data_IF_715832875057
#
_entry.id   IF_715832875057
#
_cell.length_a   1.000
_cell.length_b   1.000
_cell.length_c   1.000
_cell.angle_alpha   90.00
_cell.angle_beta   90.00
_cell.angle_gamma   90.00
#
_symmetry.space_group_name_H-M   'P 1'
#
loop_
_entity.id
_entity.type
_entity.pdbx_description
1 polymer ?
#
# COMPACT_ATOMS: atom_id res chain seq x y z
N UNK A 1 -18.29 -1.36 -13.20
CA UNK A 1 -17.60 -2.39 -13.23
C UNK A 1 -17.27 -2.58 -11.63
N UNK A 2 -16.86 -3.69 -11.34
CA UNK A 2 -16.64 -4.35 -10.48
C UNK A 2 -15.59 -4.08 -9.38
N UNK A 3 -15.72 -4.03 -8.22
CA UNK A 3 -14.51 -4.19 -7.21
C UNK A 3 -14.03 -5.13 -6.92
N UNK A 4 -14.40 -6.05 -7.88
CA UNK A 4 -13.50 -7.28 -8.27
C UNK A 4 -12.09 -7.64 -8.27
N UNK A 5 -11.55 -6.78 -8.95
CA UNK A 5 -9.91 -5.97 -9.63
C UNK A 5 -9.21 -5.46 -8.28
N UNK A 6 -10.11 -5.28 -7.08
CA UNK A 6 -9.56 -4.01 -5.61
C UNK A 6 -9.58 -5.62 -4.78
N UNK A 7 -8.19 -5.49 -4.31
CA UNK A 7 -8.44 -6.48 -3.25
C UNK A 7 -8.79 -6.27 -1.99
N UNK A 8 -8.94 -7.42 -0.88
CA UNK A 8 -9.32 -7.12 0.53
C UNK A 8 -7.95 -6.39 0.89
N UNK A 9 -8.10 -5.53 2.00
CA UNK A 9 -7.14 -4.93 2.83
C UNK A 9 -7.33 -5.45 3.82
N UNK A 10 -6.23 -5.75 4.70
CA UNK A 10 -5.72 -6.13 6.28
C UNK A 10 -5.27 -5.00 6.32
N UNK A 11 -5.55 -4.15 7.09
CA UNK A 11 -5.13 -3.15 7.84
C UNK A 11 -4.03 -3.48 8.75
N UNK A 12 -2.93 -3.38 8.79
CA UNK A 12 -2.49 -3.66 10.03
C UNK A 12 -1.71 -2.46 10.86
N UNK A 13 -2.62 -2.34 12.05
CA UNK A 13 -2.10 -1.13 12.93
C UNK A 13 -2.13 -1.15 14.52
N UNK A 14 -0.54 -1.46 14.46
CA UNK A 14 0.02 -1.38 15.68
C UNK A 14 -0.82 -0.58 16.98
N UNK A 15 -0.71 0.65 16.67
CA UNK A 15 -1.19 1.86 17.71
C UNK A 15 -2.90 2.39 17.11
N UNK A 16 -3.21 2.16 18.54
CA UNK A 16 -5.04 2.76 18.59
C UNK A 16 -5.22 4.20 17.76
N UNK A 17 -4.41 4.99 17.87
CA UNK A 17 -4.33 6.13 17.36
C UNK A 17 -4.26 6.02 15.55
N UNK A 18 -4.17 5.52 14.94
CA UNK A 18 -4.27 4.78 13.37
C UNK A 18 -5.74 4.60 13.60
N UNK A 19 -5.57 3.64 14.17
CA UNK A 19 -6.90 2.82 13.69
C UNK A 19 -8.48 4.07 13.99
N UNK A 20 -8.25 4.53 15.30
CA UNK A 20 -9.18 6.00 15.66
C UNK A 20 -8.90 6.58 14.40
N UNK A 21 -7.76 7.44 13.89
CA UNK A 21 -7.85 8.20 12.88
C UNK A 21 -8.85 7.65 11.48
N UNK A 22 -8.23 6.72 11.54
CA UNK A 22 -8.69 5.73 10.19
C UNK A 22 -10.47 5.50 9.98
N UNK A 23 -11.01 5.71 11.20
CA UNK A 23 -12.36 5.63 11.32
C UNK A 23 -13.13 6.94 11.23
N UNK A 24 -12.34 7.87 11.50
CA UNK A 24 -12.53 9.45 11.66
C UNK A 24 -12.51 9.66 9.95
N UNK A 25 -11.24 9.32 9.59
CA UNK A 25 -11.31 9.70 8.12
C UNK A 25 -12.42 9.18 6.67
N UNK A 26 -12.51 7.91 7.49
CA UNK A 26 -13.47 7.06 6.62
C UNK A 26 -15.19 7.49 6.68
N UNK A 27 -15.63 8.20 8.29
CA UNK A 27 -16.62 8.90 8.50
C UNK A 27 -16.67 9.91 7.66
N UNK A 28 -15.46 10.93 7.38
CA UNK A 28 -15.66 12.17 7.10
C UNK A 28 -15.56 12.41 5.47
N UNK A 29 -14.72 11.45 4.91
CA UNK A 29 -14.56 11.17 3.17
C UNK A 29 -15.33 10.33 2.80
N UNK A 30 -15.86 9.06 3.50
CA UNK A 30 -16.56 8.21 2.71
C UNK A 30 -17.88 7.31 3.54
N UNK A 31 -18.37 8.19 4.21
CA UNK A 31 -19.82 7.80 5.24
C UNK A 31 -20.65 6.53 4.14
N UNK A 32 -21.23 5.80 5.04
CA UNK A 32 -22.14 4.65 4.78
C UNK A 32 -23.33 5.22 4.10
N UNK A 33 -23.95 6.51 3.85
CA UNK A 33 -24.76 7.16 2.90
C UNK A 33 -24.34 7.17 1.40
N UNK A 34 -22.83 7.25 1.23
CA UNK A 34 -22.53 7.12 -0.31
C UNK A 34 -22.42 5.95 -1.39
N UNK A 35 -23.10 6.04 -2.06
CA UNK A 35 -23.35 5.73 -3.04
C UNK A 35 -22.25 4.76 -3.73
N UNK A 36 -21.26 4.98 -3.44
CA UNK A 36 -19.91 4.32 -4.21
C UNK A 36 -18.94 3.37 -2.74
N UNK A 37 -19.30 2.33 -3.08
CA UNK A 37 -18.96 1.30 -2.66
C UNK A 37 -17.18 1.10 -2.07
N UNK A 38 -17.43 0.78 -0.81
CA UNK A 38 -16.19 0.42 -0.91
C UNK A 38 -15.05 -0.85 -0.78
N UNK A 39 -13.74 -1.12 -0.61
CA UNK A 39 -13.39 -1.88 -0.65
C UNK A 39 -13.51 -2.86 0.36
N UNK A 40 -13.22 -4.12 0.93
CA UNK A 40 -13.57 -4.95 2.35
C UNK A 40 -12.10 -4.56 2.94
N UNK A 41 -12.22 -3.81 4.13
CA UNK A 41 -11.08 -4.11 4.69
C UNK A 41 -11.28 -4.55 6.08
N UNK A 42 -10.68 -5.34 6.87
CA UNK A 42 -10.30 -6.16 8.26
C UNK A 42 -8.92 -5.05 8.70
N UNK A 43 -9.22 -4.75 9.90
CA UNK A 43 -8.34 -4.28 10.98
C UNK A 43 -7.78 -4.92 12.07
N UNK A 44 -5.98 -4.92 12.07
CA UNK A 44 -5.58 -5.94 12.53
C UNK A 44 -5.23 -4.94 13.98
N UNK A 45 -5.53 -5.20 14.96
CA UNK A 45 -4.90 -4.42 15.97
C UNK A 45 -3.71 -5.52 16.23
N UNK A 46 -2.24 -5.08 15.60
CA UNK A 46 -1.21 -5.95 16.07
C UNK A 46 -0.31 -5.80 15.68
N UNK A 47 1.17 -6.72 15.91
CA UNK A 47 1.94 -6.98 15.23
C UNK A 47 2.56 -7.61 14.27
N UNK A 48 2.99 -7.44 13.24
CA UNK A 48 3.19 -8.12 12.19
C UNK A 48 3.32 -10.12 12.49
N UNK A 49 4.41 -10.10 13.30
CA UNK A 49 4.95 -11.21 14.19
C UNK A 49 3.54 -12.12 14.69
N UNK A 50 2.78 -11.31 14.83
CA UNK A 50 1.58 -11.69 15.87
C UNK A 50 0.00 -11.83 15.09
N UNK A 51 0.30 -11.49 14.08
CA UNK A 51 -1.02 -12.02 12.39
C UNK A 51 -0.90 -13.46 12.94
N UNK A 52 -2.21 -13.64 13.00
CA UNK A 52 -2.68 -15.24 12.60
C UNK A 52 -2.39 -16.10 11.48
N UNK A 53 -1.81 -17.13 11.43
CA UNK A 53 -1.64 -18.15 10.36
C UNK A 53 -3.45 -17.99 9.77
N UNK A 54 -4.35 -18.24 10.15
CA UNK A 54 -5.38 -18.11 9.64
C UNK A 54 -5.77 -16.73 8.68
N UNK A 55 -4.80 -15.91 8.89
CA UNK A 55 -5.34 -14.44 8.45
C UNK A 55 -4.43 -14.54 7.14
N UNK A 56 -5.15 -15.36 5.83
CA UNK A 56 -4.18 -15.27 4.60
C UNK A 56 -4.24 -13.54 4.14
N UNK A 57 -3.04 -13.36 3.49
CA UNK A 57 -2.98 -12.16 2.41
C UNK A 57 -1.87 -12.84 1.20
N UNK A 58 -2.09 -12.30 -0.64
CA UNK A 58 -1.04 -12.95 -1.20
C UNK A 58 -0.09 -11.60 -1.14
N UNK A 59 -0.25 -10.76 -0.96
CA UNK A 59 0.95 -9.22 -0.79
C UNK A 59 1.07 -8.51 0.49
N UNK A 60 2.16 -8.34 0.91
CA UNK A 60 2.63 -7.40 2.13
C UNK A 60 2.87 -6.23 1.49
N UNK A 61 2.29 -5.10 1.55
CA UNK A 61 3.11 -3.77 1.29
C UNK A 61 4.57 -3.35 2.15
N UNK A 62 5.58 -3.34 1.47
CA UNK A 62 6.69 -2.60 2.49
C UNK A 62 6.86 -0.95 1.87
N UNK A 63 6.46 -0.02 3.26
CA UNK A 63 6.80 1.73 2.77
C UNK A 63 8.11 2.17 2.65
N UNK A 64 9.36 1.13 2.07
CA UNK A 64 10.77 1.27 1.53
C UNK A 64 11.38 2.64 1.22
N UNK A 65 11.93 2.58 1.32
CA UNK A 65 12.86 3.81 0.10
C UNK A 65 12.88 3.45 -1.37
N UNK A 66 13.50 4.59 -1.81
CA UNK A 66 13.72 4.27 -3.42
C UNK A 66 14.47 3.66 -3.98
N UNK A 67 15.51 2.69 -2.84
CA UNK A 67 16.31 1.66 -3.43
C UNK A 67 15.88 -0.01 -3.05
N UNK A 68 14.68 -0.05 -2.58
CA UNK A 68 13.93 -1.14 -2.21
C UNK A 68 14.41 -2.18 -1.28
N UNK A 69 15.66 -1.20 0.10
CA UNK A 69 16.00 -1.57 1.34
C UNK A 69 15.38 -1.86 2.24
N UNK A 70 14.75 -3.20 2.46
CA UNK A 70 14.11 -3.66 3.85
C UNK A 70 14.53 -4.26 5.00
N UNK A 71 15.10 -3.25 5.41
CA UNK A 71 16.49 -3.00 6.69
C UNK A 71 15.71 -2.13 7.79
N UNK A 72 14.47 -1.22 7.93
CA UNK A 72 13.81 -0.05 8.40
C UNK A 72 12.56 -0.49 9.11
N UNK A 73 12.43 -0.59 10.56
CA UNK A 73 11.25 -0.50 11.34
C UNK A 73 10.20 -1.51 10.39
N UNK A 74 9.04 -1.31 10.03
CA UNK A 74 8.15 -2.23 9.23
C UNK A 74 8.65 -3.27 8.54
N UNK A 75 10.39 -2.75 7.65
CA UNK A 75 10.54 -3.39 6.82
C UNK A 75 11.33 -4.22 7.40
N UNK A 76 12.33 -4.05 8.59
CA UNK A 76 13.21 -5.18 9.22
C UNK A 76 11.73 -6.22 9.73
N UNK A 77 10.56 -5.88 10.18
CA UNK A 77 9.52 -7.03 10.47
C UNK A 77 9.00 -7.92 8.91
N UNK A 78 8.99 -7.71 8.07
CA UNK A 78 9.21 -8.31 6.43
C UNK A 78 10.12 -8.95 6.75
N UNK A 79 11.27 -8.64 6.67
CA UNK A 79 12.86 -9.38 6.42
C UNK A 79 12.65 -10.44 7.17
N UNK A 80 12.45 -9.83 9.08
CA UNK A 80 12.92 -10.87 9.76
C UNK A 80 11.54 -12.19 9.69
N UNK A 81 10.05 -11.94 9.28
CA UNK A 81 9.24 -12.90 9.39
C UNK A 81 9.42 -13.79 8.20
N UNK A 82 9.88 -13.75 6.73
CA UNK A 82 10.31 -13.94 5.70
C UNK A 82 10.95 -14.43 5.52
N UNK A 83 12.55 -14.16 5.39
CA UNK A 83 13.62 -14.41 5.42
C UNK A 83 14.44 -14.98 7.10
N UNK A 84 13.94 -16.51 7.19
CA UNK A 84 14.62 -16.81 8.57
C UNK A 84 15.61 -17.70 8.19
N UNK A 85 16.74 -17.46 9.02
CA UNK A 85 17.86 -18.28 8.87
C UNK A 85 17.77 -19.78 9.67
N UNK A 86 18.64 -20.59 9.44
CA UNK A 86 19.83 -20.92 8.30
C UNK A 86 19.79 -20.73 6.84
N UNK A 87 17.84 -20.83 6.62
CA UNK A 87 17.47 -21.34 5.34
C UNK A 87 18.13 -19.98 4.62
N UNK A 88 17.34 -19.03 4.97
CA UNK A 88 17.03 -18.06 3.91
C UNK A 88 17.92 -16.60 4.66
N UNK A 89 18.73 -15.74 4.06
CA UNK A 89 19.85 -15.05 4.70
C UNK A 89 18.64 -13.17 4.39
N UNK A 90 18.84 -12.74 5.50
CA UNK A 90 18.17 -11.65 5.78
C UNK A 90 17.60 -10.57 4.56
N UNK A 91 18.99 -10.91 3.47
CA UNK A 91 18.34 -9.34 2.53
C UNK A 91 17.94 -10.43 1.32
N UNK A 92 17.35 -11.83 1.79
CA UNK A 92 17.14 -12.14 0.44
C UNK A 92 16.09 -11.41 -0.42
N UNK A 93 14.73 -11.18 0.42
CA UNK A 93 13.85 -10.06 -0.46
C UNK A 93 14.44 -9.01 -0.62
N UNK A 94 15.10 -8.35 -0.22
CA UNK A 94 16.01 -6.93 -0.50
C UNK A 94 16.65 -6.65 -2.19
N UNK A 95 17.32 -8.24 -1.85
CA UNK A 95 17.88 -8.42 -3.54
C UNK A 95 17.10 -8.73 -4.33
N UNK A 96 15.90 -9.46 -3.92
CA UNK A 96 14.49 -9.68 -5.29
C UNK A 96 14.21 -8.27 -5.54
N UNK A 97 13.94 -7.62 -4.69
CA UNK A 97 13.18 -6.13 -4.27
C UNK A 97 14.31 -4.76 -5.42
N UNK A 98 15.45 -5.61 -5.84
CA UNK A 98 16.72 -4.76 -6.12
C UNK A 98 16.66 -4.94 -7.42
N UNK A 99 16.78 -6.16 -7.93
CA UNK A 99 16.54 -6.95 -9.22
C UNK A 99 15.47 -6.10 -10.03
N UNK A 100 14.09 -6.39 -9.44
CA UNK A 100 13.03 -5.77 -10.00
C UNK A 100 13.24 -4.07 -10.05
N UNK A 101 13.96 -3.95 -9.38
CA UNK A 101 13.66 -2.33 -9.56
C UNK A 101 14.88 -1.93 -10.25
N UNK A 102 15.65 -2.79 -10.43
CA UNK A 102 16.66 -2.42 -11.54
C UNK A 102 16.14 -2.36 -12.51
N UNK A 103 15.14 -3.60 -13.03
CA UNK A 103 15.04 -3.72 -14.58
C UNK A 103 13.95 -2.94 -14.97
N UNK A 104 12.86 -2.21 -13.95
CA UNK A 104 12.21 -1.51 -14.16
C UNK A 104 12.15 -0.03 -14.12
N UNK A 105 13.19 0.08 -13.36
CA UNK A 105 13.20 1.82 -12.89
C UNK A 105 14.97 2.46 -13.32
N UNK A 106 15.84 1.04 -13.51
CA UNK A 106 17.21 1.42 -13.05
C UNK A 106 17.44 1.94 -11.80
N UNK A 107 16.84 1.10 -11.22
CA UNK A 107 17.73 0.76 -9.68
C UNK A 107 16.82 2.15 -8.53
N UNK A 108 16.04 3.11 -9.02
CA UNK A 108 15.43 4.17 -8.36
C UNK A 108 14.06 4.19 -8.65
N UNK A 109 13.41 3.60 -7.66
CA UNK A 109 12.06 3.40 -7.72
C UNK A 109 11.75 5.41 -6.88
N UNK A 110 10.49 6.36 -7.94
CA UNK A 110 10.25 7.59 -7.02
C UNK A 110 9.53 7.53 -6.24
N UNK A 111 9.57 8.35 -4.94
CA UNK A 111 8.69 8.18 -4.42
C UNK A 111 7.27 8.19 -4.60
N UNK A 112 6.05 7.82 -3.85
CA UNK A 112 5.09 8.19 -4.53
C UNK A 112 4.41 6.66 -5.74
N UNK A 113 5.26 6.05 -6.09
CA UNK A 113 4.92 4.80 -7.07
C UNK A 113 4.91 3.44 -6.21
N UNK A 114 4.64 2.25 -6.98
CA UNK A 114 4.24 1.39 -6.27
C UNK A 114 5.25 0.43 -7.32
N UNK A 115 5.71 -0.66 -6.85
CA UNK A 115 6.25 -2.00 -7.85
C UNK A 115 5.95 -3.21 -7.64
N UNK A 116 5.23 -4.04 -8.25
CA UNK A 116 4.97 -5.46 -7.39
C UNK A 116 6.39 -6.15 -7.76
N UNK A 117 6.55 -7.13 -6.44
CA UNK A 117 7.89 -8.21 -6.54
C UNK A 117 7.22 -9.32 -6.14
N UNK A 118 7.28 -10.15 -7.06
CA UNK A 118 6.80 -11.65 -6.73
C UNK A 118 8.36 -11.92 -5.74
N UNK A 119 8.18 -12.86 -4.72
CA UNK A 119 9.11 -13.85 -3.87
C UNK A 119 9.86 -15.03 -4.48
N UNK A 120 11.14 -14.73 -4.54
CA UNK A 120 11.83 -15.45 -5.05
C UNK A 120 11.66 -16.95 -4.58
N UNK A 121 11.30 -17.55 -5.56
CA UNK A 121 11.48 -18.79 -5.45
C UNK A 121 11.72 -19.95 -4.29
N UNK A 122 12.63 -19.84 -3.85
CA UNK A 122 13.27 -20.56 -2.23
C UNK A 122 12.59 -19.51 -1.37
N UNK A 123 11.34 -18.72 -1.63
CA UNK A 123 10.40 -18.41 -0.42
C UNK A 123 9.08 -18.58 -0.30
N UNK A 124 8.77 -19.10 -1.82
CA UNK A 124 7.48 -19.44 -2.10
C UNK A 124 6.97 -20.53 -1.02
N UNK A 125 6.03 -19.95 -0.97
CA UNK A 125 5.35 -21.89 0.12
C UNK A 125 5.80 -21.94 1.28
N UNK A 126 6.92 -21.19 2.27
CA UNK A 126 7.62 -21.24 3.36
C UNK A 126 7.02 -20.47 4.51
N UNK A 127 5.62 -19.46 3.90
CA UNK A 127 4.91 -18.92 5.08
C UNK A 127 3.97 -19.48 5.08
N UNK A 128 3.50 -19.31 6.49
CA UNK A 128 1.92 -19.51 6.66
C UNK A 128 0.74 -18.76 6.23
N UNK A 129 1.03 -17.55 5.48
CA UNK A 129 0.12 -16.51 5.26
C UNK A 129 -0.27 -16.97 4.11
N UNK A 130 0.46 -17.39 3.09
CA UNK A 130 0.45 -17.84 1.67
C UNK A 130 0.78 -16.97 0.95
N UNK A 131 1.39 -15.73 1.32
CA UNK A 131 1.96 -14.39 0.57
C UNK A 131 2.83 -15.25 -0.28
N UNK A 132 3.31 -14.64 -1.39
CA UNK A 132 4.16 -14.85 -2.60
C UNK A 132 4.05 -13.36 -3.18
N UNK A 133 4.45 -12.37 -2.73
CA UNK A 133 4.63 -10.73 -3.39
C UNK A 133 4.61 -10.01 -2.18
N UNK A 134 6.02 -8.76 -2.52
CA UNK A 134 6.12 -7.42 -1.66
C UNK A 134 5.52 -6.12 -2.34
N UNK A 135 4.86 -5.51 -2.41
CA UNK A 135 4.62 -4.04 -3.19
C UNK A 135 6.09 -3.22 -2.32
N UNK A 136 6.43 -2.69 -3.29
CA UNK A 136 7.54 -1.35 -2.86
C UNK A 136 6.68 -0.35 -2.80
N UNK A 137 5.94 0.62 -1.73
CA UNK A 137 5.65 1.74 -2.19
C UNK A 137 6.94 2.56 -1.23
N UNK A 138 7.68 3.28 -2.17
CA UNK A 138 9.01 4.11 -1.69
C UNK A 138 8.03 5.27 -0.88
N UNK A 139 8.48 5.57 0.01
CA UNK A 139 7.42 7.00 1.29
C UNK A 139 8.80 7.52 0.76
N UNK A 140 10.31 7.97 0.63
CA UNK A 140 10.97 8.66 0.50
C UNK A 140 12.51 7.96 0.00
N UNK A 141 13.36 8.71 -0.51
CA UNK A 141 14.82 8.44 -1.11
C UNK A 141 15.31 8.14 -0.39
N UNK A 142 15.90 8.35 0.60
CA UNK A 142 16.76 8.07 1.44
C UNK A 142 15.50 7.99 3.32
N UNK A 143 15.76 7.04 4.29
CA UNK A 143 15.11 7.36 5.50
C UNK A 143 15.35 8.74 5.70
N UNK A 144 14.57 9.64 5.81
CA UNK A 144 14.25 11.10 6.52
C UNK A 144 12.75 11.45 6.33
N UNK A 145 12.20 12.51 6.95
CA UNK A 145 11.23 13.13 7.33
C UNK A 145 10.63 13.75 5.91
N UNK A 146 9.66 13.33 5.25
CA UNK A 146 8.63 12.95 3.97
C UNK A 146 7.97 14.41 4.04
N UNK A 147 8.17 15.70 4.88
CA UNK A 147 7.35 16.94 4.59
C UNK A 147 7.12 17.82 3.45
N UNK A 148 8.58 17.58 2.81
CA UNK A 148 8.56 18.14 1.27
C UNK A 148 7.33 17.47 0.15
N UNK A 149 6.81 16.25 0.61
CA UNK A 149 5.82 15.55 -0.39
C UNK A 149 4.72 15.64 0.46
N UNK A 150 3.82 16.33 0.17
CA UNK A 150 2.83 16.66 0.45
C UNK A 150 1.64 15.57 0.73
N UNK A 151 2.08 14.16 -0.09
CA UNK A 151 0.80 13.34 -0.87
C UNK A 151 1.15 12.18 -1.08
N UNK A 152 2.72 12.24 0.14
CA UNK A 152 2.93 10.76 -0.61
C UNK A 152 2.47 9.43 -0.28
N UNK A 153 1.50 9.46 1.12
CA UNK A 153 0.94 8.83 1.62
C UNK A 153 -0.41 8.05 0.37
N UNK A 154 -1.22 9.21 -0.14
CA UNK A 154 -2.44 9.24 -1.62
C UNK A 154 -1.59 8.87 -2.85
N UNK A 155 -0.39 8.92 -2.90
CA UNK A 155 0.34 8.35 -4.07
C UNK A 155 0.49 7.30 -4.09
N UNK A 156 0.93 6.55 -2.82
CA UNK A 156 1.52 5.47 -2.47
C UNK A 156 0.75 4.70 -2.48
N UNK A 157 -0.95 5.10 -2.19
CA UNK A 157 -2.10 4.04 -2.05
C UNK A 157 -2.52 4.12 -3.31
N UNK A 158 -2.74 4.92 -4.08
CA UNK A 158 -3.50 5.32 -5.58
C UNK A 158 -2.32 4.26 -6.32
N UNK A 159 -1.01 4.84 -6.27
CA UNK A 159 -0.26 3.87 -7.39
C UNK A 159 -0.52 2.27 -7.40
N UNK A 160 -0.08 1.78 -5.76
CA UNK A 160 -0.53 0.50 -5.05
C UNK A 160 -1.89 -0.06 -5.91
N UNK A 161 -2.93 0.55 -5.89
CA UNK A 161 -4.12 0.48 -6.41
C UNK A 161 -4.30 -0.13 -7.77
N UNK A 162 -3.33 0.74 -8.40
CA UNK A 162 -3.20 1.09 -9.86
C UNK A 162 -2.64 -0.64 -10.05
N UNK A 163 -1.26 -0.53 -9.56
CA UNK A 163 -0.36 -2.08 -9.53
C UNK A 163 -1.48 -3.16 -9.40
N UNK A 164 -2.01 -3.24 -8.55
CA UNK A 164 -2.59 -4.20 -7.76
C UNK A 164 -4.09 -4.56 -9.15
N UNK A 165 -4.82 -3.51 -9.14
CA UNK A 165 -5.84 -3.59 -10.11
C UNK A 165 -5.73 -4.28 -11.64
N UNK A 166 -4.30 -3.15 -11.73
CA UNK A 166 -3.83 -3.67 -13.45
C UNK A 166 -3.43 -4.97 -13.40
N UNK A 167 -2.89 -5.89 -12.50
CA UNK A 167 -2.43 -6.89 -12.52
C UNK A 167 -3.59 -7.61 -12.61
N UNK A 168 -4.67 -7.88 -11.79
CA UNK A 168 -5.84 -8.68 -11.35
C UNK A 168 -7.11 -8.24 -12.57
N UNK A 169 -6.67 -7.58 -13.50
CA UNK A 169 -7.41 -7.05 -14.78
C UNK A 169 -6.72 -8.62 -15.74
N UNK A 170 -5.60 -8.48 -16.33
CA UNK A 170 -4.69 -9.11 -16.82
C UNK A 170 -3.96 -10.32 -16.67
N UNK A 171 -4.43 -10.76 -15.49
CA UNK A 171 -3.56 -12.45 -14.90
C UNK A 171 -4.86 -13.43 -14.91
N UNK A 172 -4.94 -14.58 -15.22
CA UNK A 172 -5.25 -15.94 -14.76
C UNK A 172 -5.94 -15.53 -13.17
N UNK A 173 -6.97 -16.16 -12.70
CA UNK A 173 -7.81 -16.39 -11.51
C UNK A 173 -6.90 -16.90 -10.59
N UNK A 174 -5.92 -17.81 -10.85
CA UNK A 174 -5.04 -19.02 -9.61
C UNK A 174 -4.03 -18.00 -9.61
N UNK A 175 -3.23 -16.51 -10.18
CA UNK A 175 -2.26 -15.41 -10.37
C UNK A 175 -2.64 -14.14 -9.34
N UNK A 176 -4.35 -14.11 -9.47
CA UNK A 176 -5.20 -13.15 -8.75
C UNK A 176 -4.30 -12.25 -7.17
N UNK A 177 -4.33 -11.62 -6.95
CA UNK A 177 -3.83 -10.65 -5.82
C UNK A 177 -5.58 -10.24 -4.91
N UNK A 178 -5.91 -11.59 -4.20
CA UNK A 178 -7.17 -11.53 -3.95
C UNK A 178 -7.49 -10.41 -2.66
N UNK A 179 -6.13 -10.62 -1.69
CA UNK A 179 -5.51 -9.57 -0.42
C UNK A 179 -4.11 -9.55 -0.14
N UNK A 180 -4.56 -8.06 0.26
CA UNK A 180 -3.15 -7.29 1.04
C UNK A 180 -3.13 -6.90 2.31
N UNK A 181 -1.58 -7.19 2.93
CA UNK A 181 -1.42 -6.93 4.10
C UNK A 181 -0.69 -5.34 3.97
N UNK A 182 -1.33 -4.26 4.39
CA UNK A 182 -0.73 -2.84 4.55
C UNK A 182 -0.86 -2.48 6.10
N UNK A 183 0.32 -1.30 6.38
CA UNK A 183 0.56 -0.81 7.59
C UNK A 183 0.48 0.52 6.99
N UNK A 184 0.36 1.24 8.31
CA UNK A 184 0.12 2.98 8.27
C UNK A 184 1.47 3.73 7.36
N UNK A 185 1.14 3.65 6.32
CA UNK A 185 2.75 4.20 5.31
C UNK A 185 3.06 5.74 6.04
N UNK A 186 4.49 6.03 5.87
CA UNK A 186 5.48 7.09 5.93
C UNK A 186 5.28 7.21 7.45
N UNK A 187 4.40 7.00 8.43
CA UNK A 187 4.43 7.47 9.71
C UNK A 187 5.50 7.40 10.49
N UNK A 188 6.14 6.37 10.43
CA UNK A 188 7.42 5.56 11.21
C UNK A 188 8.69 7.19 11.14
N UNK A 189 9.66 6.79 10.64
CA UNK A 189 10.97 7.47 9.88
C UNK A 189 10.53 8.93 9.36
N UNK A 190 9.52 8.76 8.45
CA UNK A 190 8.78 10.23 7.32
C UNK A 190 8.25 11.27 8.47
N UNK A 191 7.74 10.58 9.28
CA UNK A 191 6.82 11.55 10.39
C UNK A 191 5.17 12.03 9.83
N UNK A 192 4.39 11.37 8.71
CA UNK A 192 3.40 11.94 8.40
C UNK A 192 2.58 11.19 9.88
N UNK A 193 1.68 12.34 10.28
CA UNK A 193 0.78 12.26 11.38
C UNK A 193 0.01 10.86 11.04
N UNK A 194 -1.55 10.55 12.12
CA UNK A 194 -2.04 9.93 12.39
C UNK A 194 -2.98 10.34 11.17
N UNK A 195 -3.79 11.65 11.76
CA UNK A 195 -4.85 12.24 10.95
C UNK A 195 -4.82 11.91 9.46
N UNK A 196 -3.11 13.08 9.25
CA UNK A 196 -2.74 13.06 7.03
C UNK A 196 -2.48 11.96 6.85
N UNK A 197 -2.22 11.01 7.57
CA UNK A 197 -2.09 9.30 7.06
C UNK A 197 -3.08 9.20 6.55
N UNK A 198 -4.61 8.90 7.85
CA UNK A 198 -5.97 8.20 7.51
C UNK A 198 -6.45 9.05 6.32
N UNK A 199 -6.82 10.15 6.24
CA UNK A 199 -7.39 11.31 5.10
C UNK A 199 -6.90 10.56 4.19
N UNK A 200 -5.49 10.80 3.84
CA UNK A 200 -5.19 10.72 2.34
C UNK A 200 -5.03 9.09 1.69
N UNK A 201 -4.99 8.43 2.89
CA UNK A 201 -5.10 6.83 2.45
C UNK A 201 -7.12 6.60 2.52
N UNK A 202 -8.07 7.16 2.53
CA UNK A 202 -9.01 7.27 2.57
C UNK A 202 -9.41 7.52 1.36
N UNK A 203 -8.83 9.15 1.05
CA UNK A 203 -9.34 10.31 -0.46
C UNK A 203 -8.62 8.84 -1.42
N UNK A 204 -7.36 8.79 -1.23
CA UNK A 204 -6.83 7.91 -2.08
C UNK A 204 -7.75 6.33 -2.95
N UNK A 205 -8.36 5.21 -2.08
CA UNK A 205 -9.15 4.77 -1.97
C UNK A 205 -10.21 4.95 -3.01
N UNK A 206 -11.20 6.23 -2.30
CA UNK A 206 -12.07 6.85 -2.93
C UNK A 206 -12.11 6.80 -3.85
N UNK A 207 -11.42 8.05 -3.90
CA UNK A 207 -10.92 8.70 -5.81
C UNK A 207 -10.63 7.15 -6.85
N UNK A 208 -10.05 6.17 -5.80
CA UNK A 208 -9.89 5.02 -7.24
C UNK A 208 -10.57 4.36 -7.56
N UNK A 209 -11.93 4.41 -6.49
CA UNK A 209 -12.85 3.48 -6.31
C UNK A 209 -13.76 4.63 -7.39
N UNK A 210 -13.98 5.85 -7.91
CA UNK A 210 -14.80 6.45 -8.60
C UNK A 210 -13.80 6.80 -10.09
N UNK A 211 -12.91 6.39 -9.74
CA UNK A 211 -12.07 5.99 -11.29
C UNK A 211 -12.40 4.96 -12.21
N UNK A 212 -12.55 4.11 -11.57
CA UNK A 212 -13.21 2.68 -11.86
C UNK A 212 -14.42 2.57 -12.14
N UNK A 213 -15.51 3.45 -11.39
CA UNK A 213 -17.14 3.49 -11.87
C UNK A 213 -17.64 4.55 -12.57
N UNK A 214 -16.96 5.81 -12.84
CA UNK A 214 -16.81 6.91 -14.11
C UNK A 214 -15.58 7.14 -14.85
N UNK A 215 -15.40 5.83 -15.81
CA UNK A 215 -14.04 5.73 -16.72
C UNK A 215 -14.60 6.93 -17.77
N UNK A 216 -15.30 7.53 -18.27
CA UNK A 216 -15.33 8.12 -18.95
C UNK A 216 -14.93 9.88 -18.60
N UNK A 217 -14.99 9.61 -17.33
CA UNK A 217 -14.79 10.87 -16.50
C UNK A 217 -13.43 11.37 -16.64
N UNK A 218 -12.78 10.00 -16.21
CA UNK A 218 -11.65 9.69 -15.36
C UNK A 218 -10.13 9.55 -16.64
N UNK A 219 -10.88 9.35 -17.88
CA UNK A 219 -10.27 8.97 -19.00
C UNK A 219 -10.28 10.46 -19.47
N UNK A 220 -11.05 11.31 -19.25
CA UNK A 220 -10.97 12.73 -19.78
C UNK A 220 -11.22 13.86 -18.85
N UNK A 221 -10.47 13.70 -17.69
CA UNK A 221 -10.89 15.33 -16.95
C UNK A 221 -10.46 16.92 -17.41
N UNK A 222 -11.89 17.36 -17.31
CA UNK A 222 -11.65 19.14 -17.53
C UNK A 222 -10.63 19.41 -16.01
N UNK A 223 -10.23 20.94 -16.60
CA UNK A 223 -9.10 21.40 -15.27
C UNK A 223 -10.64 21.86 -14.45
N UNK A 224 -12.13 21.59 -14.29
CA UNK A 224 -12.77 21.99 -13.28
C UNK A 224 -12.62 20.46 -12.49
N UNK A 225 -12.65 19.42 -13.26
CA UNK A 225 -12.94 18.29 -12.37
C UNK A 225 -11.63 18.05 -11.42
N UNK A 226 -10.32 18.25 -12.38
CA UNK A 226 -9.18 18.38 -11.79
C UNK A 226 -8.99 19.25 -10.14
N UNK A 227 -9.57 20.68 -10.75
CA UNK A 227 -9.77 21.45 -9.33
C UNK A 227 -10.16 21.16 -7.89
N UNK A 228 -11.46 20.03 -8.39
CA UNK A 228 -12.17 19.35 -7.26
C UNK A 228 -11.25 18.29 -6.70
N UNK A 229 -10.66 17.00 -7.15
CA UNK A 229 -10.30 16.29 -6.64
C UNK A 229 -8.47 16.89 -5.95
N UNK A 230 -8.31 17.67 -6.54
CA UNK A 230 -7.15 18.35 -6.06
C UNK A 230 -6.72 19.16 -4.68
N UNK A 231 -8.21 20.38 -5.05
CA UNK A 231 -8.71 20.95 -3.38
C UNK A 231 -9.20 19.82 -2.02
N UNK A 232 -9.84 18.65 -2.74
CA UNK A 232 -9.96 18.11 -1.60
C UNK A 232 -8.70 17.59 -1.09
N UNK A 233 -7.55 17.23 -1.72
CA UNK A 233 -5.91 16.15 -1.01
C UNK A 233 -5.99 17.22 -0.28
N UNK A 234 -5.88 18.81 -0.65
CA UNK A 234 -4.91 19.80 -0.40
C UNK A 234 -5.31 19.77 0.96
N UNK A 235 -6.84 19.57 1.46
CA UNK A 235 -7.26 20.08 2.75
C UNK A 235 -6.80 19.15 3.97
N UNK A 236 -5.66 18.19 3.04
CA UNK A 236 -4.75 17.45 4.28
C UNK A 236 -3.15 17.85 4.19
N UNK A 237 -2.90 18.94 3.73
CA UNK A 237 -1.86 18.83 3.51
C UNK A 237 -1.27 19.73 5.02
N UNK A 238 -1.87 20.32 5.95
CA UNK A 238 -1.24 20.53 6.71
C UNK A 238 -1.43 19.85 8.19
N UNK A 239 -1.76 18.74 8.16
CA UNK A 239 -2.47 17.81 9.13
C UNK A 239 -1.12 17.08 9.71
#
# INVERSE_FOLDING_TARGET
MALSNIPHINLLCMEERFIHAFHQALAQHWPETHTTPKPTITILNTSLRQVPSSTKFDLIVSPANSYGRLDGAFDDAISRAFCRPPKHEYDTLTEAAQKVLYERWRGFAPPGTCTLVPFPDELVGENEWGCRWVAICPTMRWPHRVSWDREIVYECVWSLLCQVEGWNRGCKNEERIESILITPIATGIGKVSAAKWAEQFVLAMRHFVDALRRPERWGALSWGDVTEEVEEVKATWEL
#
